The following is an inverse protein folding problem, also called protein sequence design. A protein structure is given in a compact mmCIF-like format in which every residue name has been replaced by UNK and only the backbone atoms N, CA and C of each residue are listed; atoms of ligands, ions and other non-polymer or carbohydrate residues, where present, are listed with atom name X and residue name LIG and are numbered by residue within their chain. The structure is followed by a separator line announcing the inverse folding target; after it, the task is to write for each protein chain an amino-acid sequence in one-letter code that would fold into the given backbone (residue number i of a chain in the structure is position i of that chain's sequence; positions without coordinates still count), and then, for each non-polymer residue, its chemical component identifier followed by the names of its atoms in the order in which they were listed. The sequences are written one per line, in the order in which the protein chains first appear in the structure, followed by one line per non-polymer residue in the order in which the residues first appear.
data_IF_122473559001
#
_entry.id   IF_122473559001
#
_cell.length_a   1.000
_cell.length_b   1.000
_cell.length_c   1.000
_cell.angle_alpha   90.00
_cell.angle_beta   90.00
_cell.angle_gamma   90.00
#
_symmetry.space_group_name_H-M   'P 1'
#
loop_
_entity.id
_entity.type
_entity.pdbx_description
1 polymer ?
#
# COMPACT_ATOMS: atom_id res chain seq x y z
N UNK A 1 9.08 27.12 -37.09
CA UNK A 1 9.36 26.46 -35.83
C UNK A 1 9.24 26.75 -34.87
N UNK A 2 8.91 26.40 -33.67
CA UNK A 2 8.73 26.86 -32.37
C UNK A 2 10.26 26.97 -31.86
N UNK A 3 10.43 27.81 -30.89
CA UNK A 3 11.68 28.32 -30.12
C UNK A 3 11.92 27.43 -28.86
N UNK A 4 13.35 26.77 -29.74
CA UNK A 4 14.09 25.69 -29.16
C UNK A 4 14.28 26.05 -27.25
N UNK A 5 14.18 27.35 -27.04
CA UNK A 5 14.38 27.51 -25.50
C UNK A 5 12.56 27.06 -24.79
N UNK A 6 11.49 28.04 -25.69
CA UNK A 6 10.43 27.15 -25.43
C UNK A 6 10.52 25.86 -25.19
N UNK A 7 10.73 24.89 -26.11
CA UNK A 7 10.68 23.57 -26.54
C UNK A 7 11.54 23.20 -25.13
N UNK A 8 12.43 23.59 -24.91
CA UNK A 8 13.26 22.82 -23.26
C UNK A 8 12.79 23.17 -22.29
N UNK A 9 12.03 24.25 -21.91
CA UNK A 9 11.17 24.82 -21.00
C UNK A 9 10.21 23.69 -20.76
N UNK A 10 9.31 23.38 -21.93
CA UNK A 10 8.19 22.22 -21.81
C UNK A 10 8.78 21.37 -21.65
N UNK A 11 9.38 20.55 -22.10
CA UNK A 11 10.29 19.21 -21.64
C UNK A 11 10.87 19.03 -19.96
N UNK A 12 11.46 19.96 -19.87
CA UNK A 12 11.72 20.09 -18.24
C UNK A 12 10.65 20.21 -17.38
N UNK A 13 9.64 20.96 -17.76
CA UNK A 13 8.40 20.90 -16.73
C UNK A 13 7.28 19.65 -16.81
N UNK A 14 7.61 19.12 -18.61
CA UNK A 14 7.01 17.56 -18.56
C UNK A 14 7.81 16.58 -17.69
N UNK A 15 9.24 16.27 -17.56
CA UNK A 15 10.04 15.59 -17.19
C UNK A 15 9.92 15.86 -15.66
N UNK A 16 9.67 16.92 -15.24
CA UNK A 16 9.28 17.09 -13.67
C UNK A 16 7.82 16.83 -12.98
N UNK A 17 6.94 16.55 -14.44
CA UNK A 17 5.69 16.72 -13.35
C UNK A 17 5.35 14.85 -14.07
N UNK A 18 6.15 14.37 -15.37
CA UNK A 18 5.62 12.85 -15.61
C UNK A 18 6.71 12.14 -15.41
N UNK A 19 6.75 10.71 -15.73
CA UNK A 19 7.85 9.68 -16.18
C UNK A 19 7.47 10.03 -17.23
N UNK A 20 8.97 10.29 -17.79
CA UNK A 20 8.77 9.78 -18.99
C UNK A 20 9.14 8.27 -19.75
N UNK A 21 8.83 8.24 -20.72
CA UNK A 21 9.13 6.92 -20.99
C UNK A 21 9.74 7.01 -22.82
N UNK A 22 11.03 6.44 -22.95
CA UNK A 22 11.76 6.77 -24.11
C UNK A 22 12.48 5.34 -24.31
N UNK A 23 12.28 4.79 -25.22
CA UNK A 23 12.94 3.48 -25.83
C UNK A 23 12.86 2.43 -24.56
N UNK A 24 11.81 1.75 -24.26
CA UNK A 24 11.46 1.30 -22.86
C UNK A 24 12.54 1.23 -21.49
N UNK A 25 12.87 2.89 -21.24
CA UNK A 25 13.24 2.99 -20.01
C UNK A 25 12.64 4.32 -19.74
N UNK A 26 12.55 4.38 -18.30
CA UNK A 26 12.02 5.49 -17.41
C UNK A 26 12.44 6.60 -17.03
N UNK A 27 12.30 7.58 -17.12
CA UNK A 27 13.12 8.97 -16.72
C UNK A 27 12.22 10.24 -16.05
N UNK A 28 12.67 10.60 -15.29
CA UNK A 28 11.77 11.61 -14.17
C UNK A 28 12.91 12.61 -13.74
N UNK A 29 12.89 13.70 -13.73
CA UNK A 29 13.69 14.79 -12.40
C UNK A 29 13.81 14.22 -11.32
N UNK A 30 12.53 13.57 -10.79
CA UNK A 30 12.66 13.21 -9.54
C UNK A 30 13.33 12.16 -8.68
N UNK A 31 13.70 11.23 -10.13
CA UNK A 31 15.21 10.30 -9.59
C UNK A 31 16.69 11.11 -9.96
N UNK A 32 16.54 11.74 -10.53
CA UNK A 32 18.08 12.73 -10.31
C UNK A 32 18.22 13.55 -9.13
N UNK A 33 16.66 14.01 -8.25
CA UNK A 33 16.56 14.43 -7.68
C UNK A 33 17.14 13.66 -5.56
N UNK A 34 16.32 12.59 -6.17
CA UNK A 34 16.36 11.20 -5.31
C UNK A 34 18.50 11.13 -5.63
N UNK A 35 18.69 10.99 -6.64
CA UNK A 35 20.12 10.42 -6.70
C UNK A 35 21.24 11.40 -5.62
N UNK A 36 21.02 12.89 -6.03
CA UNK A 36 21.22 14.11 -5.48
C UNK A 36 21.22 14.02 -3.84
N UNK A 37 20.18 13.82 -3.16
CA UNK A 37 19.99 14.16 -1.79
C UNK A 37 20.38 12.24 -1.14
N UNK A 38 20.03 11.47 -1.77
CA UNK A 38 19.69 10.07 -1.13
C UNK A 38 20.77 9.35 -2.02
N UNK A 39 21.13 9.47 -3.22
CA UNK A 39 22.36 8.54 -3.61
C UNK A 39 23.67 8.22 -2.86
N UNK A 40 24.24 7.35 -3.37
CA UNK A 40 25.86 6.98 -2.27
C UNK A 40 26.87 7.93 -2.06
N UNK A 41 27.49 8.73 -0.83
CA UNK A 41 28.11 9.52 -0.70
C UNK A 41 28.85 10.31 -1.56
N UNK A 42 29.46 9.33 -2.70
CA UNK A 42 30.43 9.90 -3.65
C UNK A 42 29.82 10.36 -4.68
N UNK A 43 28.84 9.79 -5.19
CA UNK A 43 27.60 10.15 -6.14
C UNK A 43 27.01 11.31 -5.68
N UNK A 44 26.21 11.54 -4.47
CA UNK A 44 25.65 12.49 -4.46
C UNK A 44 26.44 13.98 -3.92
N UNK A 45 27.84 14.04 -3.76
CA UNK A 45 28.77 14.43 -4.00
C UNK A 45 29.22 15.43 -5.10
N UNK A 46 29.42 14.82 -5.59
CA UNK A 46 29.79 14.93 -7.41
C UNK A 46 28.23 15.04 -8.10
N UNK A 47 27.40 14.76 -7.62
CA UNK A 47 26.14 15.63 -8.33
C UNK A 47 25.87 16.58 -7.57
N UNK A 48 26.15 17.56 -5.83
CA UNK A 48 26.05 18.42 -5.54
C UNK A 48 26.53 19.19 -5.39
N UNK A 49 27.51 19.15 -6.59
CA UNK A 49 29.06 20.29 -7.36
C UNK A 49 28.33 20.44 -8.78
N UNK A 50 27.85 19.65 -9.13
CA UNK A 50 27.44 19.63 -10.98
C UNK A 50 25.70 20.52 -10.98
N UNK A 51 25.25 19.86 -10.09
CA UNK A 51 23.84 20.65 -9.67
C UNK A 51 23.01 21.10 -8.58
N UNK A 52 22.61 22.58 -8.87
CA UNK A 52 21.54 23.20 -7.74
C UNK A 52 21.07 22.47 -7.45
N UNK A 53 20.26 22.40 -6.42
CA UNK A 53 18.68 22.47 -6.15
C UNK A 53 17.77 22.39 -6.61
N UNK A 54 17.39 23.90 -7.00
CA UNK A 54 16.61 24.24 -7.88
C UNK A 54 16.89 24.19 -9.44
N UNK A 55 17.90 23.59 -10.29
CA UNK A 55 17.93 22.88 -11.06
C UNK A 55 16.89 21.70 -11.45
N UNK A 56 16.83 21.15 -10.37
CA UNK A 56 16.30 19.50 -9.79
C UNK A 56 14.70 19.69 -9.55
N UNK A 57 14.83 20.62 -9.38
CA UNK A 57 13.23 21.05 -8.74
C UNK A 57 12.63 21.71 -10.00
N UNK A 58 11.23 21.72 -10.19
CA UNK A 58 10.16 22.78 -11.02
C UNK A 58 10.26 23.53 -10.68
N UNK A 59 10.59 24.56 -9.56
CA UNK A 59 10.07 25.51 -8.92
C UNK A 59 10.01 26.67 -9.59
N UNK A 60 10.88 27.29 -10.50
CA UNK A 60 10.92 28.55 -11.33
C UNK A 60 11.02 27.87 -12.84
N UNK A 61 9.67 27.87 -13.66
CA UNK A 61 9.52 27.10 -14.94
C UNK A 61 9.57 28.11 -16.15
N UNK A 62 10.40 29.23 -15.79
CA UNK A 62 10.85 30.47 -16.82
C UNK A 62 12.18 30.17 -17.28
N UNK A 63 12.95 29.53 -15.78
CA UNK A 63 14.45 29.71 -15.63
C UNK A 63 15.18 28.35 -16.91
N UNK A 64 15.50 29.27 -17.80
CA UNK A 64 16.53 28.47 -18.49
C UNK A 64 17.76 27.83 -18.18
N UNK A 65 18.77 28.28 -17.42
CA UNK A 65 20.00 27.99 -16.76
C UNK A 65 19.58 26.29 -16.16
N UNK A 66 18.44 26.03 -15.77
CA UNK A 66 18.22 24.68 -15.24
C UNK A 66 18.51 23.98 -16.30
N UNK A 67 18.05 23.84 -17.47
CA UNK A 67 17.99 23.17 -18.65
C UNK A 67 18.99 23.11 -19.06
N UNK A 68 20.62 24.25 -19.30
CA UNK A 68 21.36 23.97 -19.43
C UNK A 68 22.46 23.26 -18.61
N UNK A 69 22.32 23.00 -17.13
CA UNK A 69 22.58 22.23 -16.27
C UNK A 69 22.52 20.85 -16.42
N UNK A 70 21.27 20.56 -16.63
CA UNK A 70 21.40 19.23 -16.75
C UNK A 70 21.52 18.70 -18.48
N UNK A 71 22.09 19.61 -19.05
CA UNK A 71 22.56 18.77 -19.97
C UNK A 71 24.23 19.26 -20.28
N UNK A 72 24.70 19.60 -19.51
CA UNK A 72 26.43 19.54 -19.38
C UNK A 72 26.99 18.16 -19.50
N UNK A 73 27.91 17.66 -20.46
CA UNK A 73 29.16 16.73 -20.93
C UNK A 73 28.98 15.90 -19.26
N UNK A 74 29.66 16.78 -18.34
CA UNK A 74 30.09 16.37 -16.84
C UNK A 74 29.08 15.70 -16.30
N UNK A 75 28.00 15.96 -16.88
CA UNK A 75 26.71 15.38 -15.69
C UNK A 75 26.54 14.02 -16.38
N UNK A 76 26.19 13.76 -17.50
CA UNK A 76 26.21 13.08 -18.43
C UNK A 76 26.47 11.78 -18.63
N UNK A 77 28.04 12.08 -18.44
CA UNK A 77 29.18 11.03 -17.70
C UNK A 77 28.91 10.58 -16.25
N UNK A 78 28.53 11.52 -15.53
CA UNK A 78 28.38 10.88 -14.41
C UNK A 78 27.09 10.32 -13.80
N UNK A 79 26.15 10.60 -14.54
CA UNK A 79 25.09 9.41 -14.75
C UNK A 79 25.18 8.07 -15.66
N UNK A 80 25.73 7.84 -16.45
CA UNK A 80 26.46 7.09 -17.22
C UNK A 80 27.28 5.86 -16.46
N UNK A 81 28.06 6.17 -15.51
CA UNK A 81 28.73 6.13 -14.37
C UNK A 81 27.67 5.18 -13.68
N UNK A 82 26.61 5.27 -13.37
CA UNK A 82 25.55 4.89 -12.71
C UNK A 82 25.14 3.64 -12.59
N UNK A 83 25.36 2.52 -12.10
CA UNK A 83 24.58 1.59 -12.48
C UNK A 83 22.88 1.16 -12.65
N UNK A 84 22.93 1.20 -11.10
CA UNK A 84 21.98 1.11 -10.29
C UNK A 84 21.24 2.23 -9.57
N UNK A 85 20.03 2.57 -9.80
CA UNK A 85 19.08 3.98 -9.62
C UNK A 85 17.87 3.01 -8.39
N UNK A 86 17.40 3.40 -7.19
CA UNK A 86 16.71 3.20 -6.05
C UNK A 86 15.85 3.95 -6.44
N UNK A 87 14.35 4.04 -6.47
CA UNK A 87 13.56 5.38 -6.15
C UNK A 87 11.80 4.97 -6.26
N UNK A 88 11.33 5.39 -5.13
CA UNK A 88 10.23 5.32 -4.20
C UNK A 88 9.57 6.01 -5.55
N UNK A 89 8.58 5.10 -5.93
CA UNK A 89 7.46 5.79 -6.81
C UNK A 89 6.37 6.28 -6.32
N UNK A 90 5.48 5.68 -5.29
CA UNK A 90 4.48 5.50 -4.57
C UNK A 90 4.36 5.59 -3.34
N UNK A 91 4.18 6.40 -2.50
CA UNK A 91 3.89 7.95 -2.40
C UNK A 91 5.22 8.83 -2.96
N UNK A 92 5.37 8.91 -4.27
CA UNK A 92 6.33 10.13 -4.28
C UNK A 92 6.86 11.21 -3.35
N UNK A 93 8.22 10.81 -3.29
CA UNK A 93 8.59 11.57 -1.78
C UNK A 93 8.84 13.31 -2.32
N UNK A 94 8.73 13.73 -3.26
CA UNK A 94 9.31 15.12 -3.45
C UNK A 94 8.23 15.84 -4.25
N UNK A 95 6.85 15.39 -4.84
CA UNK A 95 5.82 15.34 -4.85
C UNK A 95 4.36 15.66 -3.86
N UNK A 96 4.44 17.06 -3.77
CA UNK A 96 3.82 17.32 -2.47
C UNK A 96 2.14 17.15 -3.17
N UNK A 97 1.29 16.40 -3.11
CA UNK A 97 -0.51 16.75 -3.50
C UNK A 97 -1.21 17.00 -2.26
N UNK A 98 -2.50 17.37 -2.46
CA UNK A 98 -3.01 17.29 -1.22
C UNK A 98 -3.62 16.05 -0.21
N UNK A 99 -3.72 14.85 -0.90
CA UNK A 99 -3.48 13.42 -0.20
C UNK A 99 -2.18 13.27 0.20
N UNK A 100 -0.92 13.71 0.59
CA UNK A 100 0.19 13.49 0.81
C UNK A 100 0.97 14.75 1.59
N UNK A 101 0.07 15.39 2.06
CA UNK A 101 0.25 16.67 3.06
C UNK A 101 0.56 15.82 4.21
N UNK A 102 1.39 16.42 5.63
CA UNK A 102 1.91 15.30 6.28
C UNK A 102 0.00 15.70 7.07
N UNK A 103 -0.41 14.31 6.91
CA UNK A 103 -1.83 14.60 7.78
C UNK A 103 -1.76 14.76 9.55
N UNK A 104 -2.47 15.37 9.54
CA UNK A 104 -2.71 15.48 12.15
C UNK A 104 -2.53 14.32 12.14
N UNK A 105 -1.85 13.60 12.69
CA UNK A 105 -1.56 12.50 13.56
C UNK A 105 -2.10 11.76 14.64
N UNK A 106 -2.77 11.71 14.74
CA UNK A 106 -3.69 10.61 15.67
C UNK A 106 -3.20 9.37 16.17
N UNK A 107 -2.46 9.45 17.45
CA UNK A 107 -1.89 7.89 18.12
C UNK A 107 -3.49 7.20 18.26
N UNK A 108 -3.42 5.98 17.65
CA UNK A 108 -4.58 5.23 18.55
C UNK A 108 -4.42 3.62 19.37
N UNK A 109 -3.25 3.49 19.38
CA UNK A 109 -2.50 2.66 20.59
C UNK A 109 -1.02 2.78 20.62
N UNK A 110 -0.80 2.87 21.32
CA UNK A 110 0.37 2.72 22.10
C UNK A 110 1.05 1.41 22.96
N UNK A 111 2.76 1.56 22.49
CA UNK A 111 3.46 0.19 23.73
C UNK A 111 3.04 -0.94 23.04
N UNK A 112 3.30 -0.90 21.36
CA UNK A 112 3.23 -2.03 20.32
C UNK A 112 4.41 -2.77 20.57
N UNK A 113 4.51 -4.12 20.84
CA UNK A 113 5.54 -4.95 21.05
C UNK A 113 6.10 -5.26 19.22
N UNK A 114 6.80 -4.49 18.64
CA UNK A 114 7.27 -5.22 17.17
C UNK A 114 6.24 -4.98 16.22
N UNK A 115 5.76 -4.36 16.65
CA UNK A 115 4.22 -3.94 14.94
C UNK A 115 4.95 -4.06 13.58
N UNK A 116 4.57 -4.92 13.09
CA UNK A 116 5.32 -5.30 11.56
C UNK A 116 4.65 -4.97 10.41
N UNK A 117 3.22 -5.25 10.34
CA UNK A 117 2.03 -5.07 9.92
C UNK A 117 0.88 -4.64 9.75
N UNK A 118 0.33 -4.03 9.03
CA UNK A 118 -1.03 -3.19 9.85
C UNK A 118 -2.10 -3.55 8.19
N UNK A 119 -3.24 -3.60 8.54
CA UNK A 119 -4.75 -3.87 7.52
C UNK A 119 -5.62 -2.90 8.37
N UNK A 120 -6.50 -2.60 7.54
CA UNK A 120 -7.46 -1.80 7.94
C UNK A 120 -8.80 -2.74 7.18
N UNK A 121 -10.33 -2.72 8.24
CA UNK A 121 -11.35 -3.28 7.43
C UNK A 121 -12.30 -2.89 8.30
N UNK A 122 -13.77 -2.39 7.75
CA UNK A 122 -14.56 -2.45 8.87
C UNK A 122 -14.69 -1.69 10.08
N UNK A 123 -14.05 -0.30 9.72
CA UNK A 123 -13.50 0.53 10.79
C UNK A 123 -12.71 0.46 11.67
N UNK A 124 -11.79 -0.79 11.74
CA UNK A 124 -11.05 -0.90 12.44
C UNK A 124 -9.48 -1.37 12.02
N UNK A 125 -8.54 -1.13 13.15
CA UNK A 125 -6.84 -1.10 12.38
C UNK A 125 -6.80 -2.26 12.95
N UNK A 126 -6.18 -3.27 12.09
CA UNK A 126 -5.49 -4.63 12.90
C UNK A 126 -4.08 -4.95 12.66
N UNK A 127 -3.17 -4.54 13.79
CA UNK A 127 -1.82 -5.05 13.76
C UNK A 127 -0.95 -6.20 14.06
N UNK A 128 -0.38 -6.93 13.60
CA UNK A 128 0.59 -7.82 13.80
C UNK A 128 1.58 -7.66 14.87
N UNK A 129 1.78 -8.70 16.14
CA UNK A 129 2.86 -8.37 16.66
C UNK A 129 3.58 -9.28 16.78
N UNK A 130 4.57 -10.37 16.09
CA UNK A 130 4.90 -11.40 16.13
C UNK A 130 5.97 -11.69 17.12
N UNK A 131 6.45 -11.18 18.46
CA UNK A 131 6.90 -11.07 18.96
C UNK A 131 5.74 -11.53 20.30
N UNK A 132 5.13 -10.93 20.40
CA UNK A 132 3.50 -11.07 21.41
C UNK A 132 2.72 -12.21 20.88
N UNK A 133 3.25 -12.84 19.87
CA UNK A 133 1.99 -13.68 18.88
C UNK A 133 0.81 -13.56 18.80
N UNK A 134 -0.04 -12.50 18.63
CA UNK A 134 -0.90 -11.69 19.09
C UNK A 134 -1.45 -10.54 17.50
N UNK A 135 -2.54 -10.23 17.34
CA UNK A 135 -2.97 -9.32 16.49
C UNK A 135 -3.45 -8.55 17.11
N UNK A 136 -3.08 -7.05 17.29
CA UNK A 136 -3.70 -6.25 17.77
C UNK A 136 -4.63 -5.81 17.04
N UNK A 137 -6.13 -4.84 18.23
CA UNK A 137 -6.77 -4.03 16.92
C UNK A 137 -7.11 -2.77 17.80
N UNK A 138 -7.52 -1.68 16.80
CA UNK A 138 -8.27 -0.33 17.32
C UNK A 138 -9.51 0.12 16.17
N UNK A 139 -10.23 0.12 17.29
CA UNK A 139 -11.30 1.16 16.43
C UNK A 139 -11.42 2.57 16.00
N UNK A 140 -11.57 2.67 15.11
CA UNK A 140 -11.06 3.81 13.80
C UNK A 140 -12.22 4.67 13.84
N UNK A 141 -13.12 3.91 13.16
CA UNK A 141 -14.63 4.56 12.68
C UNK A 141 -15.88 3.49 13.31
N UNK A 142 -15.71 2.36 13.69
CA UNK A 142 -16.36 1.65 13.87
C UNK A 142 -16.39 0.81 15.64
N UNK A 143 -17.77 1.39 16.49
CA UNK A 143 -17.58 0.93 17.80
C UNK A 143 -17.31 -0.54 17.57
N UNK A 144 -16.06 -1.42 18.66
CA UNK A 144 -16.30 -2.74 18.99
C UNK A 144 -16.46 -2.90 20.10
N UNK A 145 -16.72 -1.82 21.37
CA UNK A 145 -17.63 -2.06 22.04
C UNK A 145 -19.23 -1.34 22.08
N UNK A 146 -20.14 -2.24 22.37
CA UNK A 146 -21.29 -1.58 22.78
C UNK A 146 -21.74 -1.10 23.85
N UNK A 147 -22.27 0.47 23.63
CA UNK A 147 -22.55 0.99 25.10
C UNK A 147 -23.90 1.01 25.10
N UNK A 148 -24.58 -0.03 26.13
CA UNK A 148 -26.18 0.04 26.96
C UNK A 148 -26.85 1.21 26.57
N UNK A 149 -26.40 2.25 26.92
CA UNK A 149 -26.54 3.37 27.28
C UNK A 149 -27.19 4.34 26.03
N UNK A 150 -26.26 3.73 24.42
CA UNK A 150 -26.74 4.19 23.20
C UNK A 150 -27.71 3.89 22.59
N UNK A 151 -28.85 2.72 22.94
CA UNK A 151 -29.77 1.85 22.24
C UNK A 151 -31.06 2.98 22.96
N UNK A 152 -31.65 3.87 22.64
CA UNK A 152 -32.60 4.70 23.33
C UNK A 152 -34.17 3.98 23.08
N UNK A 153 -34.20 3.20 21.66
CA UNK A 153 -35.34 2.65 21.52
C UNK A 153 -36.11 1.25 22.14
N UNK A 154 -36.86 0.62 22.57
CA UNK A 154 -37.12 -0.56 22.60
C UNK A 154 -36.79 -1.75 21.43
N UNK A 155 -37.23 -1.14 20.43
CA UNK A 155 -37.34 -1.73 18.90
C UNK A 155 -35.57 -2.59 18.91
N UNK A 156 -34.54 -1.38 19.13
CA UNK A 156 -33.05 -1.41 19.14
C UNK A 156 -32.00 -2.42 19.73
N UNK A 157 -32.96 -2.63 20.97
CA UNK A 157 -32.67 -3.38 22.09
C UNK A 157 -32.87 -4.98 21.95
N UNK A 158 -34.55 -5.10 21.57
CA UNK A 158 -35.04 -5.82 20.91
C UNK A 158 -33.57 -6.82 20.02
N UNK A 159 -33.48 -5.99 18.88
CA UNK A 159 -32.93 -6.66 17.62
C UNK A 159 -31.55 -7.12 18.06
N UNK A 160 -30.98 -6.44 19.37
CA UNK A 160 -29.58 -6.96 19.87
C UNK A 160 -29.75 -7.91 20.85
N UNK A 161 -30.81 -8.08 21.31
CA UNK A 161 -31.10 -9.48 22.07
C UNK A 161 -31.09 -10.26 21.44
N UNK A 162 -31.63 -10.09 20.21
CA UNK A 162 -32.32 -11.51 19.20
C UNK A 162 -30.82 -11.65 18.43
N UNK A 163 -29.78 -10.89 18.03
CA UNK A 163 -28.48 -10.89 17.52
C UNK A 163 -27.85 -11.32 18.77
N UNK A 164 -28.30 -11.70 20.21
CA UNK A 164 -27.53 -12.70 21.30
C UNK A 164 -28.16 -14.23 21.65
N UNK A 165 -29.18 -13.93 20.91
CA UNK A 165 -30.67 -15.27 20.97
C UNK A 165 -30.81 -15.09 22.59
N UNK A 166 -30.91 -13.68 22.70
CA UNK A 166 -31.45 -13.58 24.37
C UNK A 166 -32.92 -13.20 24.41
N UNK A 167 -33.79 -13.52 25.53
CA UNK A 167 -35.06 -13.22 25.65
C UNK A 167 -35.19 -11.66 25.16
N UNK A 168 -36.40 -11.49 24.28
CA UNK A 168 -36.88 -10.13 23.59
C UNK A 168 -37.87 -9.36 24.63
N UNK A 169 -38.85 -10.41 25.93
CA UNK A 169 -39.51 -9.93 26.89
C UNK A 169 -39.01 -9.05 27.51
N UNK A 170 -40.50 -8.56 28.25
CA UNK A 170 -40.37 -7.22 29.57
C UNK A 170 -40.41 -6.07 29.05
N UNK A 171 -39.87 -5.00 29.57
CA UNK A 171 -40.16 -3.78 30.05
C UNK A 171 -39.14 -3.08 29.75
N UNK A 172 -38.42 -2.13 28.88
CA UNK A 172 -37.26 -1.23 28.94
C UNK A 172 -36.25 -1.62 29.56
N UNK A 173 -36.37 -1.19 31.14
CA UNK A 173 -35.34 -1.77 31.90
C UNK A 173 -35.09 -3.41 31.98
N UNK A 174 -35.69 -3.68 32.22
CA UNK A 174 -35.43 -5.59 31.96
C UNK A 174 -34.51 -5.76 30.97
N UNK A 175 -34.92 -5.26 29.41
CA UNK A 175 -34.30 -5.52 28.44
C UNK A 175 -32.49 -5.25 28.76
N UNK A 176 -32.28 -4.03 29.15
CA UNK A 176 -31.60 -2.86 29.47
C UNK A 176 -30.72 -4.06 30.15
N UNK A 177 -31.16 -4.37 31.35
CA UNK A 177 -30.26 -5.28 33.03
C UNK A 177 -29.93 -6.51 31.97
N UNK A 178 -30.50 -7.30 31.49
CA UNK A 178 -30.60 -8.20 30.60
C UNK A 178 -29.58 -8.14 29.80
N UNK A 179 -28.92 -7.42 28.84
CA UNK A 179 -28.36 -7.23 27.63
C UNK A 179 -26.95 -6.80 28.65
N UNK A 180 -26.94 -6.11 29.40
CA UNK A 180 -25.70 -5.76 30.79
C UNK A 180 -25.22 -7.27 31.29
N UNK A 181 -26.08 -7.35 31.52
CA UNK A 181 -25.61 -8.69 32.54
C UNK A 181 -24.61 -9.62 31.46
N UNK A 182 -25.32 -10.16 30.13
CA UNK A 182 -24.54 -10.71 29.26
C UNK A 182 -23.41 -10.22 28.35
N UNK A 183 -23.20 -9.06 28.68
CA UNK A 183 -21.75 -8.13 27.82
C UNK A 183 -20.64 -8.06 29.17
N UNK A 184 -21.37 -8.20 30.58
CA UNK A 184 -20.71 -8.70 31.51
C UNK A 184 -19.90 -9.70 31.78
N UNK A 185 -21.04 -10.89 31.64
CA UNK A 185 -20.35 -12.57 31.57
C UNK A 185 -19.42 -12.24 30.12
N UNK A 186 -19.52 -11.96 28.94
CA UNK A 186 -18.78 -12.01 28.03
C UNK A 186 -17.31 -11.31 28.31
N UNK A 187 -17.40 -9.98 29.03
CA UNK A 187 -16.32 -9.40 29.68
C UNK A 187 -15.18 -10.40 30.28
N UNK A 188 -15.56 -11.18 31.00
CA UNK A 188 -14.77 -12.11 31.49
C UNK A 188 -14.37 -13.16 30.66
N UNK A 189 -14.46 -13.47 29.33
CA UNK A 189 -13.72 -14.23 28.85
C UNK A 189 -12.09 -13.54 27.77
N UNK A 190 -12.35 -11.82 27.91
CA UNK A 190 -11.80 -11.13 27.85
C UNK A 190 -10.38 -10.90 28.43
N UNK A 191 -10.63 -11.70 29.76
CA UNK A 191 -9.12 -11.36 30.48
C UNK A 191 -8.19 -11.40 30.31
N UNK A 192 -7.08 -10.41 30.03
CA UNK A 192 -5.27 -10.57 29.23
C UNK A 192 -5.57 -10.73 28.08
N UNK A 193 -6.73 -10.10 27.12
CA UNK A 193 -6.46 -10.37 25.65
C UNK A 193 -7.50 -8.84 25.31
N UNK A 194 -6.68 -7.81 26.35
CA UNK A 194 -7.12 -6.03 25.95
C UNK A 194 -6.41 -5.60 24.37
N UNK A 195 -7.34 -5.64 23.98
CA UNK A 195 -7.35 -5.10 22.25
C UNK A 195 -6.69 -5.83 21.54
N UNK A 196 -6.90 -7.06 21.91
CA UNK A 196 -6.61 -8.44 20.63
C UNK A 196 -7.78 -9.38 20.07
N UNK A 197 -7.27 -9.79 18.74
CA UNK A 197 -8.39 -10.78 18.42
C UNK A 197 -8.18 -12.32 19.74
N UNK A 198 -9.33 -12.14 20.32
CA UNK A 198 -9.49 -13.43 21.10
C UNK A 198 -9.77 -14.85 20.22
N UNK A 199 -9.27 -15.76 21.14
CA UNK A 199 -9.63 -17.17 20.44
C UNK A 199 -8.32 -17.62 19.52
N UNK A 200 -7.81 -16.85 18.96
CA UNK A 200 -7.16 -17.44 17.74
C UNK A 200 -5.32 -17.80 18.54
N UNK A 201 -4.86 -18.77 18.17
CA UNK A 201 -3.64 -18.53 18.47
C UNK A 201 -2.15 -18.31 17.09
N UNK A 202 -1.39 -17.87 17.58
CA UNK A 202 -0.48 -17.84 16.39
C UNK A 202 1.26 -17.73 16.87
N UNK A 203 2.10 -18.68 16.42
CA UNK A 203 3.65 -18.48 16.57
C UNK A 203 4.02 -17.18 16.12
N UNK A 204 4.53 -16.68 15.25
CA UNK A 204 4.69 -15.49 14.91
C UNK A 204 4.22 -14.89 13.45
N UNK A 205 3.05 -13.78 14.08
CA UNK A 205 2.35 -13.53 13.04
C UNK A 205 2.91 -12.46 12.21
N UNK A 206 3.37 -12.11 11.15
CA UNK A 206 4.60 -11.66 10.24
C UNK A 206 3.70 -10.38 9.50
N UNK A 207 2.80 -10.56 8.56
CA UNK A 207 1.91 -10.28 7.78
C UNK A 207 1.08 -9.79 7.97
N UNK A 208 -0.55 -8.84 7.96
CA UNK A 208 -1.80 -9.09 8.13
C UNK A 208 -2.39 -8.24 6.35
N UNK A 209 -3.45 -8.70 5.78
CA UNK A 209 -4.15 -8.08 5.10
C UNK A 209 -5.55 -8.17 4.99
N UNK A 210 -6.60 -7.33 4.91
CA UNK A 210 -7.90 -7.40 4.88
C UNK A 210 -8.21 -8.40 3.39
N UNK A 211 -9.10 -9.84 3.40
CA UNK A 211 -10.23 -9.88 2.37
C UNK A 211 -11.12 -9.93 2.00
N UNK A 212 -11.78 -9.56 3.01
CA UNK A 212 -13.28 -8.57 3.26
C UNK A 212 -13.67 -8.04 4.42
N UNK A 213 -14.63 -7.65 5.06
CA UNK A 213 -15.06 -6.85 5.84
C UNK A 213 -14.59 -7.50 7.34
N UNK A 214 -14.64 -8.93 7.42
CA UNK A 214 -14.82 -10.12 8.56
C UNK A 214 -13.80 -11.26 8.55
N UNK A 215 -12.57 -10.71 7.09
CA UNK A 215 -12.14 -11.89 7.02
C UNK A 215 -10.27 -11.09 6.78
N UNK A 216 -9.62 -11.85 7.45
CA UNK A 216 -8.18 -11.17 7.51
C UNK A 216 -7.65 -12.54 7.30
N UNK A 217 -6.62 -12.16 6.15
CA UNK A 217 -5.68 -13.12 6.09
C UNK A 217 -3.95 -12.69 6.42
N UNK A 218 -3.79 -13.62 7.49
CA UNK A 218 -2.28 -13.12 8.24
C UNK A 218 -0.72 -14.71 7.40
N UNK A 219 -0.12 -13.87 7.52
CA UNK A 219 0.95 -14.62 7.46
C UNK A 219 1.55 -14.93 8.68
N UNK A 220 2.00 -16.39 9.17
CA UNK A 220 2.52 -16.51 10.21
C UNK A 220 3.88 -17.53 9.84
N UNK A 221 4.58 -16.72 10.05
CA UNK A 221 6.52 -17.19 10.04
C UNK A 221 6.60 -18.17 10.81
N UNK A 222 6.46 -18.76 11.77
CA UNK A 222 6.70 -19.37 12.89
C UNK A 222 5.80 -20.80 12.66
N UNK A 223 4.87 -20.75 12.00
CA UNK A 223 3.86 -22.13 11.20
C UNK A 223 3.90 -22.39 9.71
N UNK A 224 4.60 -21.21 9.01
CA UNK A 224 4.99 -21.44 7.69
C UNK A 224 3.53 -21.58 6.67
N UNK A 225 2.63 -20.78 7.33
CA UNK A 225 1.55 -20.79 6.17
C UNK A 225 0.84 -19.23 6.63
N UNK A 226 -0.06 -18.72 5.32
CA UNK A 226 -1.02 -18.04 5.64
C UNK A 226 -2.42 -19.45 6.76
N UNK A 227 -2.79 -17.75 7.70
CA UNK A 227 -4.23 -17.92 7.91
C UNK A 227 -5.11 -17.23 7.71
N UNK A 228 -6.44 -17.71 7.52
CA UNK A 228 -7.26 -17.23 7.13
C UNK A 228 -8.29 -16.90 8.71
N UNK A 229 -8.57 -15.14 8.90
CA UNK A 229 -9.14 -15.50 10.32
C UNK A 229 -10.14 -14.41 9.93
N UNK A 230 -11.15 -15.53 10.57
CA UNK A 230 -12.83 -15.04 10.46
C UNK A 230 -13.13 -14.21 11.10
N UNK A 231 -13.49 -12.72 11.86
CA UNK A 231 -13.87 -11.52 12.93
C UNK A 231 -15.30 -11.88 12.94
N UNK A 232 -15.95 -11.91 14.46
CA UNK A 232 -16.41 -11.88 15.16
C UNK A 232 -16.81 -11.10 16.09
N UNK A 233 -17.93 -9.69 15.97
CA UNK A 233 -18.10 -8.48 16.67
C UNK A 233 -18.91 -8.66 17.82
N UNK A 234 -18.77 -9.37 18.92
CA UNK A 234 -19.61 -9.26 20.19
C UNK A 234 -20.06 -8.24 21.08
N UNK A 235 -19.96 -7.18 20.51
CA UNK A 235 -20.20 -6.15 21.25
C UNK A 235 -19.15 -5.44 22.68
N UNK A 236 -18.61 -6.94 23.07
CA UNK A 236 -17.36 -6.51 24.37
C UNK A 236 -15.80 -6.36 23.24
N UNK A 237 -15.68 -7.36 22.17
CA UNK A 237 -14.57 -7.23 21.65
C UNK A 237 -14.50 -8.09 20.28
N UNK A 238 -13.47 -8.47 19.73
CA UNK A 238 -13.51 -9.03 18.23
C UNK A 238 -12.97 -10.26 18.70
N UNK A 239 -13.93 -11.79 18.38
CA UNK A 239 -13.13 -13.05 18.75
C UNK A 239 -12.69 -13.25 16.90
N UNK A 240 -12.27 -14.14 16.73
CA UNK A 240 -11.51 -15.00 15.40
C UNK A 240 -11.73 -16.17 16.20
N UNK A 241 -11.56 -17.12 14.70
CA UNK A 241 -11.67 -17.99 14.56
C UNK A 241 -11.00 -18.69 12.93
N UNK A 242 -9.80 -19.25 13.49
CA UNK A 242 -8.34 -18.89 12.63
C UNK A 242 -8.32 -20.54 11.71
N UNK A 243 -8.45 -20.36 10.13
CA UNK A 243 -7.94 -21.51 9.45
C UNK A 243 -6.98 -21.77 8.59
N UNK A 244 -6.30 -22.66 8.44
CA UNK A 244 -5.11 -22.71 8.09
C UNK A 244 -4.67 -22.67 6.14
N UNK A 245 -5.05 -21.81 5.63
CA UNK A 245 -5.67 -21.59 4.37
C UNK A 245 -4.28 -22.01 3.35
N UNK A 246 -2.79 -21.72 3.35
CA UNK A 246 -1.99 -22.16 2.44
C UNK A 246 -0.62 -22.13 3.21
N UNK A 247 0.44 -23.10 2.71
CA UNK A 247 1.91 -23.58 3.58
C UNK A 247 2.57 -22.84 2.53
N UNK A 248 3.31 -21.80 2.60
CA UNK A 248 5.29 -21.14 1.91
C UNK A 248 6.18 -22.24 2.72
N UNK A 249 6.97 -22.05 1.55
CA UNK A 249 8.32 -22.78 1.74
C UNK A 249 9.21 -22.31 3.23
N UNK A 250 10.19 -23.06 3.79
CA UNK A 250 10.44 -22.53 5.30
C UNK A 250 12.01 -22.34 5.12
N UNK A 251 12.98 -22.11 4.93
CA UNK A 251 12.63 -20.62 5.96
C UNK A 251 12.47 -19.15 5.08
N UNK A 252 11.05 -18.60 4.82
CA UNK A 252 10.73 -17.18 4.18
C UNK A 252 10.12 -16.48 5.41
N UNK A 253 10.86 -15.04 5.18
CA UNK A 253 9.87 -14.24 5.84
C UNK A 253 9.53 -13.39 5.20
N UNK A 254 7.85 -13.94 5.68
CA UNK A 254 6.71 -12.66 5.03
C UNK A 254 6.59 -11.17 5.24
N UNK A 255 7.02 -10.48 4.71
CA UNK A 255 7.19 -8.69 5.26
C UNK A 255 5.93 -8.13 4.52
N UNK A 256 5.07 -8.53 3.44
CA UNK A 256 3.97 -7.94 3.54
C UNK A 256 2.68 -8.81 2.64
N UNK A 257 1.46 -8.45 2.90
CA UNK A 257 0.57 -9.24 1.82
C UNK A 257 -0.63 -8.24 1.57
N UNK A 258 -1.09 -8.10 0.23
CA UNK A 258 -1.76 -7.77 0.06
C UNK A 258 -3.06 -8.15 -1.19
N UNK A 259 -4.31 -8.31 -0.46
CA UNK A 259 -5.22 -8.84 -1.45
C UNK A 259 -5.89 -7.96 -3.14
N UNK A 260 -5.85 -8.92 -3.94
CA UNK A 260 -6.94 -8.11 -5.26
C UNK A 260 -8.12 -8.77 -5.22
N UNK A 261 -8.51 -7.90 -4.86
CA UNK A 261 -10.01 -8.27 -4.95
C UNK A 261 -10.98 -9.04 -6.65
N UNK A 262 -10.31 -8.36 -7.83
CA UNK A 262 -10.45 -7.85 -8.70
C UNK A 262 -9.68 -9.61 -9.21
N UNK A 263 -9.25 -10.34 -8.90
CA UNK A 263 -8.28 -11.53 -9.38
C UNK A 263 -8.16 -12.86 -8.40
N UNK A 264 -9.14 -12.49 -7.66
CA UNK A 264 -9.32 -13.39 -5.95
C UNK A 264 -7.72 -13.77 -5.57
N UNK A 265 -6.80 -13.20 -5.60
CA UNK A 265 -5.44 -13.57 -5.13
C UNK A 265 -5.00 -12.27 -4.25
N UNK A 266 -3.94 -13.18 -3.46
CA UNK A 266 -3.57 -12.70 -2.27
C UNK A 266 -1.54 -12.36 -3.62
N UNK A 267 -1.04 -10.91 -3.25
CA UNK A 267 0.47 -10.96 -3.49
C UNK A 267 0.89 -11.03 -2.12
N UNK A 268 2.51 -11.72 -2.40
CA UNK A 268 3.18 -11.55 -1.06
C UNK A 268 4.57 -11.12 -1.41
N UNK A 269 4.95 -10.60 -0.17
CA UNK A 269 6.56 -10.16 -0.59
C UNK A 269 7.30 -11.00 0.45
N UNK A 270 8.31 -11.65 0.12
CA UNK A 270 9.14 -12.27 1.69
C UNK A 270 10.69 -11.73 0.99
N UNK A 271 11.06 -11.53 2.65
CA UNK A 271 12.91 -11.32 2.78
C UNK A 271 13.78 -12.73 2.37
N UNK A 272 15.10 -12.51 2.48
CA UNK A 272 16.07 -13.39 2.62
C UNK A 272 16.07 -14.54 1.31
N UNK A 273 16.92 -15.12 0.62
CA UNK A 273 17.66 -15.63 -0.67
C UNK A 273 16.63 -16.44 -1.28
N UNK A 274 15.75 -16.82 -0.66
CA UNK A 274 14.60 -17.45 -1.23
C UNK A 274 13.15 -16.68 -1.14
N UNK A 275 13.56 -15.47 -0.90
CA UNK A 275 12.29 -14.39 -0.80
C UNK A 275 12.00 -13.90 -2.35
N UNK A 276 11.36 -12.90 -2.33
CA UNK A 276 11.22 -12.66 -3.47
C UNK A 276 9.45 -11.94 -3.44
N UNK A 277 8.87 -11.87 -4.63
CA UNK A 277 7.04 -11.47 -4.70
C UNK A 277 6.80 -12.87 -4.83
N UNK A 278 5.32 -13.16 -4.77
CA UNK A 278 4.64 -14.36 -4.47
C UNK A 278 3.55 -14.00 -5.05
N UNK A 279 2.63 -14.98 -5.72
CA UNK A 279 1.11 -14.84 -5.91
C UNK A 279 0.56 -16.14 -4.77
N UNK A 280 -0.70 -15.75 -4.07
CA UNK A 280 -1.51 -16.57 -3.21
C UNK A 280 -2.63 -16.86 -4.16
N UNK A 281 -2.99 -18.12 -4.86
CA UNK A 281 -4.54 -18.09 -5.35
C UNK A 281 -5.01 -18.63 -4.32
N UNK A 282 -6.21 -18.21 -3.66
CA UNK A 282 -7.03 -18.10 -2.85
C UNK A 282 -8.16 -19.22 -3.16
N UNK A 283 -7.88 -19.29 -3.93
CA UNK A 283 -9.58 -20.83 -4.90
C UNK A 283 -8.44 -22.08 -4.72
N UNK A 284 -7.36 -21.80 -5.19
CA UNK A 284 -6.43 -23.15 -5.73
C UNK A 284 -5.79 -23.18 -4.19
N UNK A 285 -5.47 -22.09 -3.54
CA UNK A 285 -4.71 -22.19 -2.32
C UNK A 285 -3.26 -22.80 -2.50
N UNK A 286 -2.88 -22.11 -3.75
CA UNK A 286 -1.21 -22.26 -4.17
C UNK A 286 -0.73 -21.01 -3.98
N UNK A 287 1.23 -21.36 -4.00
CA UNK A 287 2.00 -20.75 -3.41
C UNK A 287 2.55 -20.34 -5.00
N UNK A 288 2.53 -19.32 -6.21
CA UNK A 288 3.39 -19.33 -7.38
C UNK A 288 4.24 -18.27 -7.36
N UNK A 289 5.19 -18.34 -7.60
CA UNK A 289 6.37 -17.54 -7.33
C UNK A 289 6.38 -16.67 -8.89
N UNK A 290 6.16 -15.30 -8.56
CA UNK A 290 6.26 -14.56 -9.08
C UNK A 290 7.81 -13.67 -9.58
N UNK A 291 8.50 -13.73 -8.97
CA UNK A 291 9.76 -13.16 -8.96
C UNK A 291 10.28 -13.82 -7.80
N UNK A 292 11.99 -14.08 -8.12
CA UNK A 292 12.90 -14.67 -7.08
C UNK A 292 14.20 -13.17 -6.21
N UNK A 293 14.59 -12.85 -5.49
CA UNK A 293 15.36 -11.77 -4.73
C UNK A 293 16.90 -12.00 -5.08
N UNK A 294 16.75 -13.51 -6.22
CA UNK A 294 18.57 -13.99 -6.95
C UNK A 294 18.57 -13.89 -8.24
N UNK A 295 17.17 -14.09 -9.08
CA UNK A 295 17.25 -14.05 -10.33
C UNK A 295 17.42 -12.69 -11.19
N UNK A 296 18.16 -12.61 -11.87
CA UNK A 296 19.12 -11.92 -12.48
C UNK A 296 17.77 -11.28 -13.57
N UNK A 297 16.98 -10.05 -12.96
CA UNK A 297 16.35 -9.76 -14.32
C UNK A 297 16.42 -9.14 -15.36
N UNK A 298 16.42 -10.06 -16.71
CA UNK A 298 16.62 -8.99 -18.02
C UNK A 298 16.13 -8.18 -17.66
N UNK A 299 16.57 -6.96 -18.17
CA UNK A 299 15.22 -5.59 -18.53
C UNK A 299 14.72 -5.48 -19.78
N UNK A 300 15.40 -6.84 -20.79
CA UNK A 300 14.34 -7.20 -21.49
C UNK A 300 13.50 -8.20 -21.29
N UNK A 301 12.21 -7.94 -21.48
CA UNK A 301 11.32 -8.61 -21.36
C UNK A 301 10.58 -8.04 -19.87
N UNK A 302 10.34 -7.18 -19.68
CA UNK A 302 8.90 -6.70 -18.60
C UNK A 302 7.41 -6.85 -18.83
N UNK A 303 6.94 -7.46 -19.48
CA UNK A 303 5.55 -7.82 -20.19
C UNK A 303 5.00 -8.49 -19.20
N UNK A 304 5.42 -9.72 -18.38
CA UNK A 304 4.64 -10.29 -17.63
C UNK A 304 3.85 -9.75 -16.26
N UNK A 305 5.09 -8.84 -15.87
CA UNK A 305 4.37 -7.60 -14.64
C UNK A 305 3.53 -6.38 -15.19
N UNK A 306 3.80 -5.61 -16.41
CA UNK A 306 3.20 -5.07 -16.65
C UNK A 306 1.81 -5.23 -17.01
N UNK A 307 1.35 -6.36 -17.79
CA UNK A 307 0.18 -6.81 -17.93
C UNK A 307 -0.83 -6.82 -16.64
N UNK A 308 -0.31 -7.24 -15.51
CA UNK A 308 -0.95 -7.00 -14.11
C UNK A 308 -1.22 -5.39 -13.89
N UNK A 309 -0.52 -4.21 -14.44
CA UNK A 309 -0.62 -3.42 -14.22
C UNK A 309 -1.26 -2.21 -14.75
N UNK A 310 -2.50 -3.24 -15.82
CA UNK A 310 -4.09 -2.64 -16.09
C UNK A 310 -5.07 -2.61 -14.82
N UNK A 311 -4.68 -2.85 -13.77
CA UNK A 311 -5.00 -3.14 -12.47
C UNK A 311 -4.34 -2.77 -10.95
N UNK A 312 -4.26 -1.93 -10.70
CA UNK A 312 -3.54 -1.27 -9.70
C UNK A 312 -3.02 -2.45 -8.67
N UNK A 313 -1.55 -2.16 -8.61
CA UNK A 313 -0.83 -3.22 -7.66
C UNK A 313 0.53 -2.25 -7.28
N UNK A 314 0.85 -1.69 -5.69
CA UNK A 314 1.24 -0.62 -5.74
C UNK A 314 2.16 -1.25 -4.45
N UNK A 315 3.30 -1.84 -5.22
CA UNK A 315 4.88 -2.56 -4.41
C UNK A 315 5.69 -1.17 -4.20
N UNK A 316 5.49 -0.70 -2.95
CA UNK A 316 6.50 -0.41 -2.59
C UNK A 316 8.14 -0.77 -1.84
N UNK A 317 9.20 -0.79 -2.83
CA UNK A 317 10.22 -1.76 -2.26
C UNK A 317 10.88 -0.14 -1.45
N UNK A 318 11.26 0.03 -0.70
CA UNK A 318 12.33 0.78 0.37
C UNK A 318 13.11 0.34 0.73
N UNK A 319 14.77 0.49 0.54
CA UNK A 319 15.67 0.12 0.99
C UNK A 319 16.23 1.47 2.29
N UNK A 320 16.83 0.41 3.59
CA UNK A 320 17.96 1.23 4.26
C UNK A 320 19.45 1.01 3.27
N UNK A 321 20.03 2.04 3.19
CA UNK A 321 21.16 2.13 3.36
C UNK A 321 21.82 1.75 4.17
N UNK A 322 22.62 0.95 4.88
CA UNK A 322 23.40 1.03 6.33
C UNK A 322 23.16 -0.39 6.86
N UNK A 323 24.41 -1.01 6.62
CA UNK A 323 24.54 -2.65 7.71
C UNK A 323 23.57 -3.19 8.10
N UNK A 324 22.74 -3.46 7.67
CA UNK A 324 21.66 -4.77 7.77
C UNK A 324 20.69 -5.01 6.72
N UNK A 325 20.96 -5.55 5.82
CA UNK A 325 20.44 -5.80 4.89
C UNK A 325 19.09 -6.68 5.09
N UNK A 326 18.00 -5.95 5.24
CA UNK A 326 16.74 -6.12 5.10
C UNK A 326 16.00 -5.57 3.78
N UNK A 327 15.64 -5.96 2.65
CA UNK A 327 14.44 -5.31 2.09
C UNK A 327 13.29 -5.22 1.86
N UNK A 328 12.49 -3.69 2.57
CA UNK A 328 11.01 -4.19 3.37
C UNK A 328 10.03 -3.55 1.92
N UNK A 329 9.70 -4.68 1.45
CA UNK A 329 8.46 -4.27 0.44
C UNK A 329 6.92 -3.87 1.46
N UNK A 330 6.97 -2.60 1.42
CA UNK A 330 5.59 -2.64 1.96
C UNK A 330 4.70 -1.94 0.65
N UNK A 331 3.85 -2.89 1.13
CA UNK A 331 2.52 -2.78 -0.20
C UNK A 331 1.66 -1.83 0.89
N UNK A 332 1.50 -0.64 0.38
CA UNK A 332 0.36 0.06 0.99
C UNK A 332 -1.04 -0.44 0.41
N UNK A 333 -1.96 -0.60 1.81
CA UNK A 333 -3.01 -0.79 1.84
C UNK A 333 -3.59 1.15 2.30
N UNK A 334 -4.25 2.05 1.22
CA UNK A 334 -4.36 3.06 1.66
C UNK A 334 -4.89 3.41 2.93
N UNK A 335 -3.83 4.48 3.42
CA UNK A 335 -3.97 5.49 4.76
C UNK A 335 -5.36 6.06 4.14
N UNK A 336 -6.59 5.89 5.07
CA UNK A 336 -7.81 6.79 5.64
C UNK A 336 -7.41 8.10 5.65
N UNK A 337 -7.58 9.70 5.30
CA UNK A 337 -7.49 10.16 6.05
C UNK A 337 -9.04 10.81 5.60
N UNK A 338 -9.43 11.36 6.65
CA UNK A 338 -10.69 11.96 7.00
C UNK A 338 -10.77 13.33 6.28
N UNK A 339 -11.42 13.33 5.20
CA UNK A 339 -11.91 14.08 4.07
C UNK A 339 -13.28 15.06 4.68
N UNK A 340 -12.98 16.21 4.36
CA UNK A 340 -14.39 17.34 4.85
C UNK A 340 -15.17 16.93 3.50
N UNK A 341 -16.58 17.78 3.59
CA UNK A 341 -17.61 17.14 3.03
C UNK A 341 -16.92 17.97 1.52
N UNK A 342 -16.17 19.27 1.68
CA UNK A 342 -15.79 19.49 0.30
C UNK A 342 -15.09 18.33 -0.73
N UNK A 343 -14.10 17.98 0.23
CA UNK A 343 -13.22 16.88 -0.48
C UNK A 343 -13.71 15.63 -1.07
N UNK A 344 -14.74 15.29 -0.72
CA UNK A 344 -16.02 13.82 -1.10
C UNK A 344 -16.19 14.74 -2.59
N UNK A 345 -15.54 15.54 -3.22
CA UNK A 345 -16.60 15.61 -4.53
C UNK A 345 -14.58 14.92 -5.49
N UNK A 346 -13.87 15.10 -4.78
CA UNK A 346 -12.83 14.64 -5.14
C UNK A 346 -12.31 13.44 -5.27
N UNK A 347 -12.84 12.55 -4.34
CA UNK A 347 -13.07 11.11 -4.18
C UNK A 347 -13.91 10.43 -4.79
N UNK A 348 -14.90 11.07 -5.24
CA UNK A 348 -15.65 10.46 -6.36
C UNK A 348 -15.59 11.07 -7.91
N UNK A 349 -14.48 11.36 -8.08
CA UNK A 349 -13.68 11.12 -9.40
C UNK A 349 -12.69 10.43 -9.57
N UNK A 350 -12.41 9.76 -8.53
CA UNK A 350 -11.57 8.25 -8.41
C UNK A 350 -12.43 7.26 -8.35
N UNK A 351 -13.65 6.97 -8.22
CA UNK A 351 -13.88 6.00 -8.28
C UNK A 351 -14.96 5.81 -9.18
N UNK A 352 -15.12 6.33 -10.20
CA UNK A 352 -15.78 6.76 -11.61
C UNK A 352 -14.96 6.57 -12.73
N UNK A 353 -13.22 6.10 -12.51
CA UNK A 353 -13.06 5.38 -14.07
C UNK A 353 -13.23 3.69 -14.24
N UNK A 354 -14.57 3.64 -13.85
CA UNK A 354 -15.09 2.50 -14.74
C UNK A 354 -15.85 2.59 -15.96
N UNK A 355 -15.83 3.31 -16.68
CA UNK A 355 -15.91 3.06 -18.06
C UNK A 355 -15.27 4.42 -19.42
N UNK A 356 -15.07 3.95 -20.31
CA UNK A 356 -14.72 4.48 -21.29
C UNK A 356 -13.65 5.70 -20.89
N UNK A 357 -11.86 4.70 -21.69
CA UNK A 357 -10.92 5.12 -22.71
C UNK A 357 -10.39 4.45 -22.90
N UNK A 358 -10.64 3.81 -24.11
CA UNK A 358 -9.54 3.81 -25.38
C UNK A 358 -8.96 5.09 -26.05
N UNK A 359 -7.47 5.24 -25.93
CA UNK A 359 -7.25 6.40 -26.70
C UNK A 359 -5.51 5.42 -26.75
N UNK A 360 -6.07 4.65 -28.29
CA UNK A 360 -4.24 4.72 -28.76
C UNK A 360 -4.14 5.52 -29.31
N UNK A 361 -2.89 6.17 -28.97
CA UNK A 361 -2.51 6.86 -30.13
C UNK A 361 -1.94 5.68 -31.51
N UNK A 362 -2.75 5.36 -32.32
CA UNK A 362 -2.68 4.53 -33.21
C UNK A 362 -1.70 5.76 -34.38
N UNK A 363 -0.76 4.95 -34.27
CA UNK A 363 0.03 5.85 -35.72
C UNK A 363 -0.26 4.98 -36.88
N UNK A 364 -1.31 5.68 -37.73
CA UNK A 364 -1.81 5.33 -38.54
C UNK A 364 -0.51 5.23 -39.61
N UNK A 365 -0.28 4.51 -40.48
CA UNK A 365 0.35 4.68 -41.74
C UNK A 365 -0.63 4.53 -42.75
N UNK A 366 -0.99 5.83 -43.14
CA UNK A 366 -1.69 6.33 -44.34
C UNK A 366 -0.59 6.47 -45.48
N UNK A 367 -0.41 5.45 -46.21
CA UNK A 367 0.41 5.26 -47.02
C UNK A 367 -0.39 5.94 -48.41
N UNK A 368 -0.60 7.47 -49.26
CA UNK A 368 -1.33 7.89 -50.23
C UNK A 368 -0.09 8.63 -50.95
N UNK A 369 0.55 7.89 -52.02
CA UNK A 369 1.13 8.61 -53.24
C UNK A 369 0.34 9.88 -53.85
N UNK A 370 1.30 11.00 -53.69
CA UNK A 370 0.99 11.74 -54.62
C UNK A 370 2.71 12.23 -55.17
N UNK A 371 2.63 12.07 -56.87
CA UNK A 371 3.98 12.40 -57.40
C UNK A 371 4.11 13.82 -57.02
N UNK A 372 5.47 14.10 -57.01
CA UNK A 372 5.87 15.08 -57.39
C UNK A 372 7.74 15.04 -58.05
N UNK A 373 7.43 15.11 -59.56
CA UNK A 373 8.47 14.78 -60.83
C UNK A 373 9.01 16.37 -60.86
N UNK A 374 10.99 16.10 -61.07
CA UNK A 374 11.46 16.65 -61.60
C UNK A 374 11.80 18.41 -61.30
N UNK A 375 12.60 18.98 -60.24
CA UNK A 375 13.25 19.89 -60.60
C UNK A 375 14.39 20.19 -59.55
#
# INVERSE_FOLDING_TARGET
MPDVVHLGKSLKCSWSNWILWFKGTRSTLAILYNLRREGEPELRMKLKKLLTEESVRNKDRMAVDPILLLTTPELLDVLKSVDRVVYTIVPEKYRMWLSNRPADVTVLVEDLQNAKSVAFTNGVAYCTEPSSKRIRFAAVERNVKLKVSTLKKKADLQTKLQEFHLSKEGTVPQLRERLKKHLDELQTSYTGTVNSIAGVSFERPSAVCALSDDILLVADDGSGCFKQVCLNFDGVGIQGTSTALATYPHPMSVVSVAFSKGNNCAFFTASGHLGGIFKLELSSRQVLTVLRNSEPTPLKGTLPVLQLMKRVLFILLTGRAGKCGSWIAVVFQYMLVKANKEQRMAVHYLLNFHSHMEFAVRVEHSTSLMHLQDV
#
